data_IF_077280133729
#
_entry.id   IF_077280133729
#
_cell.length_a   1.000
_cell.length_b   1.000
_cell.length_c   1.000
_cell.angle_alpha   90.00
_cell.angle_beta   90.00
_cell.angle_gamma   90.00
#
_symmetry.space_group_name_H-M   'P 1'
#
loop_
_entity.id
_entity.type
_entity.pdbx_description
1 polymer ?
#
# COMPACT_ATOMS: atom_id res chain seq x y z
N UNK A 1 -9.28 -35.51 -34.52
CA UNK A 1 -9.65 -36.47 -33.47
C UNK A 1 -11.36 -36.89 -34.23
N UNK A 2 -12.04 -38.04 -34.25
CA UNK A 2 -13.83 -38.20 -33.91
C UNK A 2 -13.88 -38.62 -32.92
N UNK A 3 -15.07 -37.77 -32.22
CA UNK A 3 -15.25 -38.09 -31.47
C UNK A 3 -17.46 -38.40 -31.08
N UNK A 4 -17.29 -39.36 -30.47
CA UNK A 4 -18.55 -39.82 -30.39
C UNK A 4 -19.36 -39.52 -29.11
N UNK A 5 -20.44 -38.85 -29.21
CA UNK A 5 -20.90 -37.91 -28.02
C UNK A 5 -22.15 -39.19 -27.32
N UNK A 6 -21.08 -39.55 -26.72
CA UNK A 6 -22.81 -40.76 -25.95
C UNK A 6 -23.53 -40.42 -24.59
N UNK A 7 -23.46 -39.66 -23.66
CA UNK A 7 -23.96 -38.63 -22.66
C UNK A 7 -24.09 -37.74 -22.71
N UNK A 8 -25.21 -36.62 -22.71
CA UNK A 8 -24.89 -35.57 -22.06
C UNK A 8 -26.45 -35.16 -21.08
N UNK A 9 -25.67 -34.55 -19.56
CA UNK A 9 -26.43 -33.93 -18.79
C UNK A 9 -26.75 -33.04 -18.01
N UNK A 10 -27.52 -32.23 -17.79
CA UNK A 10 -27.73 -30.73 -17.44
C UNK A 10 -27.67 -30.73 -16.18
N UNK A 11 -26.69 -29.39 -15.88
CA UNK A 11 -25.98 -28.96 -15.09
C UNK A 11 -26.62 -27.70 -14.57
N UNK A 12 -26.13 -27.24 -13.41
CA UNK A 12 -26.41 -25.63 -13.32
C UNK A 12 -25.71 -24.49 -14.26
N UNK A 13 -24.48 -24.92 -15.12
CA UNK A 13 -23.68 -23.85 -16.10
C UNK A 13 -24.47 -24.36 -17.54
N UNK A 14 -25.38 -25.61 -17.15
CA UNK A 14 -25.31 -25.89 -19.45
C UNK A 14 -25.57 -27.60 -19.18
N UNK A 15 -25.87 -28.21 -20.42
CA UNK A 15 -25.41 -29.10 -20.58
C UNK A 15 -23.75 -29.29 -21.11
N UNK A 16 -23.21 -30.65 -20.01
CA UNK A 16 -21.86 -31.18 -19.86
C UNK A 16 -22.83 -32.96 -20.39
N UNK A 17 -21.52 -32.71 -21.88
CA UNK A 17 -21.58 -33.70 -22.55
C UNK A 17 -20.07 -34.54 -22.63
N UNK A 18 -20.41 -35.94 -22.43
CA UNK A 18 -19.33 -37.34 -22.34
C UNK A 18 -19.63 -37.63 -24.09
N UNK A 19 -17.82 -37.82 -24.49
CA UNK A 19 -17.50 -38.39 -25.52
C UNK A 19 -16.08 -39.27 -25.54
N UNK A 20 -16.42 -40.52 -26.29
CA UNK A 20 -15.24 -41.67 -26.76
C UNK A 20 -14.88 -41.28 -27.84
N UNK A 21 -13.63 -41.53 -27.97
CA UNK A 21 -13.24 -41.98 -29.51
C UNK A 21 -11.76 -43.12 -28.73
N UNK A 22 -11.38 -43.73 -30.20
CA UNK A 22 -10.07 -44.33 -30.84
C UNK A 22 -9.37 -43.77 -31.02
N UNK A 23 -8.33 -44.14 -30.67
CA UNK A 23 -6.74 -43.59 -31.09
C UNK A 23 -6.07 -44.47 -31.89
N UNK A 24 -4.99 -43.81 -32.67
CA UNK A 24 -4.15 -44.60 -33.78
C UNK A 24 -4.16 -46.38 -33.46
N UNK A 25 -3.56 -46.30 -32.09
CA UNK A 25 -3.38 -47.63 -31.35
C UNK A 25 -4.31 -48.53 -31.25
N UNK A 26 -5.38 -48.50 -31.38
CA UNK A 26 -6.70 -49.03 -31.28
C UNK A 26 -7.17 -48.76 -29.66
N UNK A 27 -6.84 -47.76 -28.75
CA UNK A 27 -6.81 -47.36 -27.33
C UNK A 27 -8.32 -46.62 -27.34
N UNK A 28 -8.89 -47.12 -26.77
CA UNK A 28 -10.49 -46.24 -26.17
C UNK A 28 -10.12 -45.36 -25.04
N UNK A 29 -10.81 -43.79 -25.70
CA UNK A 29 -10.66 -42.78 -24.42
C UNK A 29 -11.79 -42.37 -24.40
N UNK A 30 -12.17 -41.39 -23.12
CA UNK A 30 -14.02 -40.91 -22.69
C UNK A 30 -13.00 -39.96 -22.05
N UNK A 31 -13.85 -38.44 -22.72
CA UNK A 31 -14.03 -37.20 -21.53
C UNK A 31 -15.09 -36.46 -22.27
N UNK A 32 -14.48 -35.75 -21.44
CA UNK A 32 -15.71 -34.60 -21.48
C UNK A 32 -15.33 -33.16 -22.75
N UNK A 33 -16.79 -33.08 -23.34
CA UNK A 33 -16.19 -32.58 -24.75
C UNK A 33 -17.11 -31.10 -24.52
N UNK A 34 -16.49 -30.13 -24.56
CA UNK A 34 -16.78 -28.54 -24.24
C UNK A 34 -17.30 -28.67 -25.89
N UNK A 35 -18.51 -27.53 -25.95
CA UNK A 35 -19.11 -27.00 -27.46
C UNK A 35 -19.94 -27.87 -27.86
N UNK A 36 -20.32 -28.69 -26.76
CA UNK A 36 -21.35 -29.79 -27.26
C UNK A 36 -22.53 -29.71 -26.96
N UNK A 37 -23.54 -29.87 -27.57
CA UNK A 37 -25.07 -29.58 -26.93
C UNK A 37 -25.90 -30.76 -26.88
N UNK A 38 -27.47 -31.07 -26.80
CA UNK A 38 -27.93 -32.12 -26.54
C UNK A 38 -28.43 -32.64 -28.05
N UNK A 39 -28.38 -32.08 -28.66
CA UNK A 39 -28.48 -32.27 -29.93
C UNK A 39 -27.27 -32.90 -30.79
N UNK A 40 -26.07 -32.83 -30.04
CA UNK A 40 -24.96 -33.42 -30.29
C UNK A 40 -24.94 -35.07 -29.74
N UNK A 41 -25.83 -35.62 -29.13
CA UNK A 41 -25.68 -36.81 -28.56
C UNK A 41 -25.80 -37.95 -29.36
N UNK A 42 -25.19 -39.11 -29.79
CA UNK A 42 -25.23 -39.90 -30.47
C UNK A 42 -24.69 -39.42 -32.20
N UNK A 43 -24.14 -37.93 -32.17
CA UNK A 43 -23.07 -37.66 -33.28
C UNK A 43 -21.73 -38.32 -32.63
N UNK A 44 -21.13 -38.24 -34.16
CA UNK A 44 -20.04 -38.20 -34.48
C UNK A 44 -19.15 -36.64 -34.50
N UNK A 45 -18.86 -36.52 -33.50
CA UNK A 45 -18.01 -34.58 -34.10
C UNK A 45 -16.47 -34.61 -34.74
N UNK A 46 -15.56 -33.62 -35.27
CA UNK A 46 -14.68 -33.69 -35.32
C UNK A 46 -14.45 -32.41 -34.09
N UNK A 47 -13.21 -33.58 -32.92
CA UNK A 47 -12.68 -32.98 -31.53
C UNK A 47 -11.37 -32.66 -32.27
N UNK A 48 -10.33 -31.60 -30.89
CA UNK A 48 -9.72 -31.39 -30.62
C UNK A 48 -9.07 -31.74 -28.76
N UNK A 49 -8.18 -32.14 -28.66
CA UNK A 49 -7.41 -32.12 -27.40
C UNK A 49 -6.36 -31.13 -27.13
N UNK A 50 -6.79 -30.30 -26.42
CA UNK A 50 -6.17 -28.93 -26.26
C UNK A 50 -5.82 -29.11 -24.45
N UNK A 51 -5.11 -27.74 -23.70
CA UNK A 51 -5.06 -27.91 -22.55
C UNK A 51 -5.92 -28.09 -21.81
N UNK A 52 -7.62 -27.58 -22.05
CA UNK A 52 -8.28 -27.45 -20.93
C UNK A 52 -9.18 -28.44 -21.66
N UNK A 53 -8.71 -29.74 -22.62
CA UNK A 53 -9.80 -31.23 -22.60
C UNK A 53 -9.79 -31.45 -23.41
N UNK A 54 -11.35 -31.73 -24.54
CA UNK A 54 -11.60 -32.09 -25.39
C UNK A 54 -12.22 -31.53 -25.89
N UNK A 55 -12.80 -30.64 -27.48
CA UNK A 55 -13.25 -29.51 -27.78
C UNK A 55 -13.97 -29.87 -28.95
N UNK A 56 -15.49 -29.95 -29.36
CA UNK A 56 -15.69 -29.98 -30.46
C UNK A 56 -15.62 -28.73 -31.42
N UNK A 57 -15.82 -28.31 -32.19
CA UNK A 57 -15.92 -27.31 -33.42
C UNK A 57 -15.04 -26.39 -33.35
N UNK A 58 -14.96 -24.83 -33.70
CA UNK A 58 -14.00 -24.19 -33.92
C UNK A 58 -13.83 -23.40 -32.76
N UNK A 59 -12.15 -22.81 -32.46
CA UNK A 59 -11.89 -21.97 -31.56
C UNK A 59 -12.67 -20.80 -31.76
N UNK A 60 -13.49 -20.20 -32.21
CA UNK A 60 -13.80 -18.85 -32.85
C UNK A 60 -15.26 -18.56 -31.87
N UNK A 61 -15.44 -19.91 -30.79
CA UNK A 61 -16.92 -19.74 -30.24
C UNK A 61 -16.16 -19.66 -28.83
N UNK A 62 -14.88 -19.75 -28.58
CA UNK A 62 -14.48 -19.57 -27.04
C UNK A 62 -13.55 -18.17 -27.27
N UNK A 63 -13.41 -17.56 -28.25
CA UNK A 63 -12.91 -16.25 -28.85
C UNK A 63 -12.99 -14.94 -27.48
N UNK A 64 -14.74 -15.00 -27.46
CA UNK A 64 -14.69 -13.93 -26.56
C UNK A 64 -14.43 -13.96 -25.06
N UNK A 65 -14.29 -15.45 -24.48
CA UNK A 65 -13.49 -15.49 -23.00
C UNK A 65 -12.08 -15.89 -23.32
N UNK A 66 -11.42 -15.71 -24.41
CA UNK A 66 -9.56 -16.15 -24.54
C UNK A 66 -9.66 -14.40 -24.57
N UNK A 67 -10.52 -13.40 -25.69
CA UNK A 67 -10.58 -12.08 -25.44
C UNK A 67 -10.32 -11.51 -23.95
N UNK A 68 -11.43 -11.87 -23.60
CA UNK A 68 -11.60 -10.78 -22.28
C UNK A 68 -10.78 -11.51 -21.08
N UNK A 69 -10.04 -12.87 -21.19
CA UNK A 69 -8.69 -13.42 -20.23
C UNK A 69 -7.48 -12.45 -20.55
N UNK A 70 -7.18 -12.54 -22.14
CA UNK A 70 -6.51 -11.52 -22.65
C UNK A 70 -6.29 -10.20 -22.13
N UNK A 71 -7.35 -9.67 -22.05
CA UNK A 71 -7.60 -8.13 -21.98
C UNK A 71 -7.58 -7.98 -19.97
N UNK A 72 -7.84 -9.00 -19.54
CA UNK A 72 -7.39 -9.02 -18.30
C UNK A 72 -5.75 -9.21 -17.66
N UNK A 73 -5.50 -9.98 -18.29
CA UNK A 73 -3.41 -9.83 -17.99
C UNK A 73 -3.26 -9.16 -18.73
N UNK A 74 -3.08 -8.58 -20.10
CA UNK A 74 -2.64 -7.07 -20.57
C UNK A 74 -2.70 -5.93 -19.57
N UNK A 75 -4.16 -5.62 -19.25
CA UNK A 75 -4.55 -4.84 -18.06
C UNK A 75 -3.87 -4.92 -16.73
N UNK A 76 -3.39 -5.90 -16.19
CA UNK A 76 -3.09 -6.62 -14.78
C UNK A 76 -1.35 -6.24 -14.73
N UNK A 77 -1.33 -6.34 -16.25
CA UNK A 77 0.38 -6.03 -16.84
C UNK A 77 0.52 -4.38 -16.69
N UNK A 78 -0.46 -3.81 -17.76
CA UNK A 78 -0.34 -2.31 -17.36
C UNK A 78 -0.33 -1.75 -16.13
N UNK A 79 -1.05 -2.24 -15.31
CA UNK A 79 -0.96 -1.60 -13.84
C UNK A 79 0.15 -2.17 -13.04
N UNK A 80 0.60 -3.58 -13.12
CA UNK A 80 2.15 -3.68 -12.78
C UNK A 80 3.47 -2.81 -13.07
N UNK A 81 3.35 -2.41 -14.47
CA UNK A 81 3.92 -1.98 -14.92
C UNK A 81 4.03 -0.32 -14.35
N UNK A 82 2.81 0.32 -14.39
CA UNK A 82 2.46 1.46 -14.03
C UNK A 82 3.05 2.00 -12.86
N UNK A 83 2.77 0.91 -11.40
CA UNK A 83 3.37 0.79 -10.01
C UNK A 83 4.22 0.54 -10.12
N UNK A 84 5.28 0.15 -11.01
CA UNK A 84 6.85 0.16 -10.84
C UNK A 84 7.49 1.23 -11.31
N UNK A 85 6.82 2.13 -12.51
CA UNK A 85 7.33 3.33 -12.91
C UNK A 85 6.86 4.64 -11.45
N UNK A 86 5.60 4.37 -11.22
CA UNK A 86 5.94 5.03 -9.72
C UNK A 86 6.37 4.93 -8.70
N UNK A 87 6.44 3.68 -8.39
CA UNK A 87 7.83 3.39 -6.95
C UNK A 87 9.45 3.68 -7.46
N UNK A 88 9.58 3.59 -8.23
CA UNK A 88 10.85 4.46 -9.02
C UNK A 88 10.99 5.50 -9.18
N UNK A 89 10.38 6.14 -9.52
CA UNK A 89 10.00 7.96 -8.88
C UNK A 89 10.17 8.10 -7.66
N UNK A 90 9.03 7.94 -6.76
CA UNK A 90 9.58 8.05 -5.36
C UNK A 90 10.60 7.50 -4.75
N UNK A 91 11.24 6.59 -4.72
CA UNK A 91 12.41 5.88 -4.64
C UNK A 91 13.96 6.58 -5.27
N UNK A 92 13.67 7.47 -6.09
CA UNK A 92 14.89 8.29 -6.77
C UNK A 92 14.35 9.74 -5.80
N UNK A 93 13.38 10.49 -5.10
CA UNK A 93 13.39 11.60 -4.52
C UNK A 93 13.63 10.67 -3.54
N UNK A 94 13.44 9.85 -2.76
CA UNK A 94 13.45 9.54 -1.28
C UNK A 94 15.14 8.68 -1.25
N UNK A 95 16.11 8.87 -2.49
CA UNK A 95 17.40 8.82 -2.61
C UNK A 95 17.94 9.81 -2.66
N UNK A 96 17.60 10.77 -3.19
CA UNK A 96 18.05 12.23 -3.19
C UNK A 96 18.15 12.97 -1.61
N UNK A 97 16.71 12.69 -1.21
CA UNK A 97 17.10 13.57 -0.15
C UNK A 97 17.89 12.92 1.12
N UNK A 98 18.05 11.64 0.92
CA UNK A 98 19.20 10.84 1.90
C UNK A 98 20.74 11.55 1.16
N UNK A 99 20.89 11.13 0.08
CA UNK A 99 21.98 11.82 -0.49
C UNK A 99 22.69 13.13 -0.42
N UNK A 100 21.30 13.62 -0.11
CA UNK A 100 21.40 15.44 -0.13
C UNK A 100 22.82 15.39 0.81
N UNK A 101 24.02 16.48 0.82
CA UNK A 101 25.06 16.67 1.83
C UNK A 101 24.30 18.49 2.39
N UNK A 102 23.26 18.93 2.32
CA UNK A 102 22.99 19.90 2.81
C UNK A 102 23.15 19.92 3.98
N UNK A 103 23.21 21.01 4.75
CA UNK A 103 22.94 21.47 6.10
C UNK A 103 21.28 20.81 7.09
N UNK A 104 20.43 20.33 6.07
CA UNK A 104 19.25 19.85 6.62
C UNK A 104 19.56 18.45 7.56
N UNK A 105 18.68 18.22 8.46
CA UNK A 105 18.37 17.19 9.17
C UNK A 105 17.63 16.29 8.42
N UNK A 106 18.45 15.20 7.65
CA UNK A 106 18.24 13.92 7.04
C UNK A 106 17.76 12.76 8.13
N UNK A 107 16.73 11.86 7.93
CA UNK A 107 16.54 10.87 8.56
C UNK A 107 16.13 9.69 7.63
N UNK A 108 16.31 8.35 8.21
CA UNK A 108 15.46 6.91 7.66
C UNK A 108 13.85 6.87 8.76
N UNK A 109 13.19 6.89 8.78
CA UNK A 109 11.84 6.69 9.73
C UNK A 109 11.73 5.35 9.26
N UNK A 110 11.74 4.52 10.65
CA UNK A 110 10.73 3.04 10.25
C UNK A 110 9.65 2.98 11.35
N UNK A 111 9.42 1.87 12.02
CA UNK A 111 7.93 2.14 12.40
C UNK A 111 8.12 2.79 13.90
N UNK A 112 9.53 2.74 14.44
CA UNK A 112 9.52 3.20 16.24
C UNK A 112 10.62 3.85 16.13
N UNK A 113 11.87 3.92 15.05
CA UNK A 113 13.32 4.73 14.84
C UNK A 113 13.30 5.72 13.55
N UNK A 114 13.85 6.86 13.88
CA UNK A 114 14.54 7.78 13.20
C UNK A 114 16.09 7.49 13.03
N UNK A 115 16.42 7.41 12.39
CA UNK A 115 18.00 7.08 12.37
C UNK A 115 18.76 8.55 11.39
N UNK A 116 19.83 8.86 11.14
CA UNK A 116 20.77 9.72 10.19
C UNK A 116 21.05 8.24 9.35
N UNK A 117 21.32 9.09 8.22
CA UNK A 117 22.13 8.05 7.22
C UNK A 117 22.90 7.14 7.34
N UNK A 118 23.62 7.25 8.32
CA UNK A 118 25.35 6.52 8.71
C UNK A 118 24.73 5.94 10.01
N UNK A 119 23.50 5.64 9.82
CA UNK A 119 22.85 4.83 11.05
C UNK A 119 22.66 5.37 12.76
N UNK A 120 23.43 6.50 13.07
CA UNK A 120 23.01 7.12 14.14
C UNK A 120 21.49 7.11 14.88
N UNK A 121 21.35 6.77 15.79
CA UNK A 121 19.48 7.20 15.84
C UNK A 121 19.76 8.72 16.03
N UNK A 122 18.29 8.66 16.10
CA UNK A 122 18.13 10.77 16.17
C UNK A 122 17.05 10.46 16.93
N UNK A 123 15.66 9.54 16.77
CA UNK A 123 14.83 9.80 17.89
C UNK A 123 14.12 7.78 17.88
N UNK A 124 13.80 7.93 18.78
CA UNK A 124 13.17 6.47 19.46
C UNK A 124 11.46 6.98 19.73
N UNK A 125 10.59 5.66 19.29
CA UNK A 125 9.15 5.58 19.84
C UNK A 125 9.48 4.58 20.85
N UNK A 126 8.92 4.95 21.79
CA UNK A 126 8.51 3.48 22.90
C UNK A 126 7.16 3.52 23.29
N UNK A 127 6.51 2.50 22.62
CA UNK A 127 4.99 2.32 23.25
C UNK A 127 4.64 1.85 24.76
N UNK A 128 3.97 2.98 25.67
CA UNK A 128 3.88 2.03 27.05
C UNK A 128 5.10 2.34 27.91
N UNK A 129 5.27 3.89 28.07
CA UNK A 129 6.92 3.77 29.06
C UNK A 129 6.92 3.65 30.23
N UNK A 130 7.38 2.79 30.82
CA UNK A 130 6.42 2.32 32.51
C UNK A 130 7.37 3.56 33.15
N UNK A 131 8.14 4.32 33.07
CA UNK A 131 8.92 5.77 33.82
C UNK A 131 7.96 6.87 33.36
N UNK A 132 6.41 6.87 32.74
CA UNK A 132 5.59 7.78 32.86
C UNK A 132 4.23 7.02 33.09
N UNK A 133 3.28 8.04 34.14
CA UNK A 133 1.62 7.60 34.12
C UNK A 133 1.32 7.30 32.87
N UNK A 134 0.29 6.48 32.53
CA UNK A 134 -0.70 6.92 31.67
C UNK A 134 -1.90 7.82 31.89
N UNK A 135 -2.07 8.58 30.83
CA UNK A 135 -2.81 9.94 31.36
C UNK A 135 -4.45 9.02 31.28
N UNK A 136 -4.78 9.51 32.51
CA UNK A 136 -6.89 9.35 32.13
C UNK A 136 -7.13 9.16 31.27
N UNK A 137 -7.99 7.96 31.07
CA UNK A 137 -9.00 7.73 29.97
C UNK A 137 -7.68 7.34 28.27
N UNK A 138 -6.82 7.64 28.59
CA UNK A 138 -5.85 6.92 27.41
C UNK A 138 -5.74 5.49 27.58
N UNK A 139 -5.63 4.74 26.20
CA UNK A 139 -5.40 3.49 25.75
C UNK A 139 -4.05 3.81 25.55
N UNK A 140 -3.42 2.58 26.98
CA UNK A 140 -2.04 2.09 26.57
C UNK A 140 -1.36 1.59 24.96
N UNK A 141 -2.42 0.89 24.62
CA UNK A 141 -1.84 1.07 22.63
C UNK A 141 -1.32 2.15 22.17
N UNK A 142 -2.23 3.20 22.79
CA UNK A 142 -1.97 4.58 21.93
C UNK A 142 -1.38 5.88 22.40
N UNK A 143 -0.73 5.36 23.11
CA UNK A 143 0.48 5.98 24.48
C UNK A 143 1.31 5.58 23.79
N UNK A 144 2.60 6.70 23.48
CA UNK A 144 4.00 6.37 23.83
C UNK A 144 4.87 7.80 23.77
N UNK A 145 6.15 7.30 24.02
CA UNK A 145 7.06 8.29 24.48
C UNK A 145 7.87 8.58 23.36
N UNK A 146 8.32 9.43 22.76
CA UNK A 146 9.23 10.02 21.74
C UNK A 146 10.89 10.22 22.96
N UNK A 147 11.76 9.75 22.43
CA UNK A 147 12.91 9.56 23.00
C UNK A 147 13.99 9.99 22.31
N UNK A 148 14.95 10.95 22.14
CA UNK A 148 15.75 11.54 21.27
C UNK A 148 17.38 10.42 21.57
N UNK A 149 18.27 10.28 21.16
CA UNK A 149 19.51 9.45 21.34
C UNK A 149 20.55 9.25 22.36
N UNK A 150 19.94 10.74 23.30
CA UNK A 150 20.75 10.94 24.92
C UNK A 150 19.37 9.91 25.71
N UNK A 151 18.57 9.04 25.09
CA UNK A 151 17.50 8.56 26.24
C UNK A 151 16.77 9.71 26.98
N UNK A 152 16.39 10.78 26.32
CA UNK A 152 15.36 12.01 27.07
C UNK A 152 14.29 11.34 26.18
N UNK A 153 13.72 11.83 27.20
CA UNK A 153 11.95 11.80 26.74
C UNK A 153 12.00 13.64 26.04
N UNK A 154 11.91 13.74 24.79
CA UNK A 154 11.41 14.79 24.25
C UNK A 154 9.90 15.08 24.37
N UNK A 155 9.20 14.29 24.53
CA UNK A 155 7.68 14.37 23.69
C UNK A 155 6.82 13.43 24.21
N UNK A 156 5.70 13.38 25.02
CA UNK A 156 4.98 12.27 25.05
C UNK A 156 3.79 12.27 23.84
N UNK A 157 3.22 11.03 23.45
CA UNK A 157 2.24 10.97 21.93
C UNK A 157 1.12 10.24 22.06
N UNK A 158 -0.02 11.08 21.82
CA UNK A 158 -1.48 10.34 21.87
C UNK A 158 -2.17 9.95 20.60
N UNK A 159 -2.40 9.00 20.28
CA UNK A 159 -3.48 9.51 18.87
C UNK A 159 -4.79 8.35 18.73
N UNK A 160 -5.04 8.93 18.04
CA UNK A 160 -6.93 8.52 17.74
C UNK A 160 -6.73 7.82 16.31
N UNK A 161 -7.74 7.62 15.60
CA UNK A 161 -7.97 7.63 14.24
C UNK A 161 -8.19 8.89 13.66
N UNK A 162 -8.92 9.95 14.19
CA UNK A 162 -8.84 11.38 13.77
C UNK A 162 -7.90 12.51 14.85
N UNK A 163 -6.99 11.95 15.60
CA UNK A 163 -6.00 13.04 15.71
C UNK A 163 -4.83 12.65 16.41
N UNK A 164 -3.96 12.95 16.10
CA UNK A 164 -2.41 12.98 16.45
C UNK A 164 -2.50 13.97 17.69
N UNK A 165 -1.43 13.69 18.86
CA UNK A 165 -1.78 15.10 19.67
C UNK A 165 0.01 14.09 20.36
N UNK A 166 1.06 15.86 20.27
CA UNK A 166 2.14 15.81 20.85
C UNK A 166 2.05 16.36 22.45
N UNK A 167 2.31 15.86 23.70
CA UNK A 167 1.97 16.17 24.83
C UNK A 167 3.73 16.48 25.46
N UNK A 168 3.66 17.74 26.35
CA UNK A 168 4.78 17.90 27.13
C UNK A 168 5.53 16.68 28.15
N UNK A 169 6.76 16.52 28.20
CA UNK A 169 6.86 15.00 29.10
C UNK A 169 6.57 15.27 29.80
N UNK A 170 6.20 14.32 30.30
CA UNK A 170 5.79 13.72 32.09
C UNK A 170 4.49 14.85 32.23
N UNK A 171 3.84 15.69 31.37
CA UNK A 171 2.90 16.70 31.89
C UNK A 171 1.79 16.19 30.68
N UNK A 172 0.45 15.89 30.95
CA UNK A 172 -0.98 15.86 30.42
C UNK A 172 -1.19 17.31 28.99
N UNK A 173 -0.35 18.04 29.51
CA UNK A 173 -0.22 19.86 27.87
C UNK A 173 0.07 19.14 27.18
N UNK A 174 -1.15 19.49 25.88
CA UNK A 174 -1.14 19.19 24.40
C UNK A 174 0.12 20.67 23.93
N UNK A 175 1.30 20.33 23.41
CA UNK A 175 1.90 21.25 22.83
C UNK A 175 1.65 21.40 21.31
N UNK A 176 1.69 19.95 20.31
CA UNK A 176 0.64 20.36 19.31
C UNK A 176 -0.01 19.40 18.71
N UNK A 177 -0.72 19.14 18.05
CA UNK A 177 -1.50 18.39 17.31
C UNK A 177 -1.87 18.27 15.69
N UNK A 178 -2.20 17.46 15.35
CA UNK A 178 -3.00 16.69 13.59
C UNK A 178 -3.87 16.41 14.16
N UNK A 179 -5.19 17.32 13.75
CA UNK A 179 -6.86 16.88 13.58
C UNK A 179 -7.05 16.42 12.81
N UNK A 180 -8.34 15.86 12.71
CA UNK A 180 -9.54 15.55 11.40
C UNK A 180 -8.53 14.73 10.10
N UNK A 181 -7.30 14.01 10.87
CA UNK A 181 -7.00 13.26 9.77
C UNK A 181 -7.44 12.54 8.57
N UNK A 182 -9.10 11.88 8.83
CA UNK A 182 -9.64 10.99 8.39
C UNK A 182 -10.41 12.52 7.15
N UNK A 183 -10.68 13.76 7.36
CA UNK A 183 -11.17 14.83 6.69
C UNK A 183 -10.13 15.12 6.07
N UNK A 184 -8.80 15.11 6.45
CA UNK A 184 -7.68 15.82 5.75
C UNK A 184 -6.82 15.63 4.74
N UNK A 185 -7.94 14.13 3.83
CA UNK A 185 -6.89 13.59 3.17
C UNK A 185 -6.12 14.17 2.11
N UNK A 186 -4.91 13.98 2.21
CA UNK A 186 -3.46 14.28 1.58
C UNK A 186 -3.35 15.73 1.96
N UNK A 187 -3.39 16.68 2.84
CA UNK A 187 -3.50 17.52 3.60
C UNK A 187 -3.44 17.91 5.18
N UNK A 188 -2.56 17.12 5.89
CA UNK A 188 -2.80 16.68 7.21
C UNK A 188 -2.27 18.25 7.56
N UNK A 189 -3.31 19.07 8.87
CA UNK A 189 -2.57 20.21 9.19
C UNK A 189 -1.55 20.02 10.91
N UNK A 190 -0.81 20.57 10.80
CA UNK A 190 -0.03 20.84 11.89
C UNK A 190 -0.45 21.87 13.02
N UNK A 191 -1.17 21.77 14.20
CA UNK A 191 -1.73 22.70 14.94
C UNK A 191 -0.88 23.05 16.21
N UNK A 192 -0.94 24.65 17.03
CA UNK A 192 -0.31 24.36 18.26
C UNK A 192 -1.74 23.75 19.03
N UNK A 193 -1.38 24.16 20.56
CA UNK A 193 -2.41 24.01 21.39
C UNK A 193 -3.25 24.96 21.26
N UNK A 194 -3.61 26.45 20.81
CA UNK A 194 -4.28 26.65 21.25
C UNK A 194 -5.10 27.07 18.93
N UNK A 195 -4.68 25.96 18.61
CA UNK A 195 -5.33 25.76 17.00
C UNK A 195 -4.33 26.42 16.08
N UNK A 196 -3.51 27.19 16.52
CA UNK A 196 -2.86 28.16 15.51
C UNK A 196 -2.11 27.15 14.46
N UNK A 197 -2.34 27.39 13.00
CA UNK A 197 -1.50 26.55 11.98
C UNK A 197 0.23 26.60 11.94
N UNK A 198 0.88 25.69 12.39
CA UNK A 198 2.38 25.48 12.18
C UNK A 198 2.77 25.16 10.97
N UNK A 199 2.33 24.55 10.53
CA UNK A 199 2.57 23.60 9.13
C UNK A 199 1.61 22.93 8.60
N UNK A 200 1.72 22.93 7.48
CA UNK A 200 0.74 21.83 6.36
C UNK A 200 1.96 20.40 5.94
N UNK A 201 1.11 19.53 5.95
CA UNK A 201 2.02 18.30 5.48
C UNK A 201 0.97 18.09 3.99
N UNK A 202 1.50 18.47 2.15
CA UNK A 202 1.05 18.95 1.44
C UNK A 202 1.60 17.65 0.50
N UNK A 203 0.43 17.02 -0.53
CA UNK A 203 1.10 16.10 -1.78
C UNK A 203 2.40 16.77 -2.64
N UNK A 204 3.39 16.72 -2.62
CA UNK A 204 4.95 17.47 -3.88
C UNK A 204 4.31 17.44 -5.18
N UNK A 205 4.24 18.82 -5.45
CA UNK A 205 3.91 18.74 -6.69
C UNK A 205 4.52 18.15 -8.35
N UNK A 206 3.99 17.84 -9.25
CA UNK A 206 4.88 17.27 -10.14
C UNK A 206 4.99 16.25 -9.19
N UNK A 207 5.04 15.46 -8.51
CA UNK A 207 5.24 14.10 -8.16
C UNK A 207 4.01 12.99 -8.24
N UNK A 208 4.51 11.87 -8.73
CA UNK A 208 2.97 10.57 -8.71
C UNK A 208 3.51 9.79 -7.06
N UNK A 209 2.67 10.06 -6.82
CA UNK A 209 2.81 9.41 -5.44
C UNK A 209 3.12 9.67 -3.92
N UNK A 210 3.34 8.72 -3.39
CA UNK A 210 3.56 9.14 -1.88
C UNK A 210 4.66 10.03 -1.61
N UNK A 211 5.28 11.37 -2.42
CA UNK A 211 6.02 11.86 -1.64
C UNK A 211 5.09 13.91 -1.21
N UNK A 212 5.72 14.05 -0.23
CA UNK A 212 4.89 15.29 0.31
C UNK A 212 6.02 15.95 0.78
N UNK A 213 5.52 17.57 0.92
CA UNK A 213 6.42 18.76 1.17
C UNK A 213 5.76 19.04 3.01
N UNK A 214 6.45 19.42 4.10
CA UNK A 214 6.20 20.19 5.11
C UNK A 214 5.82 21.85 4.78
N UNK A 215 5.16 22.76 4.63
CA UNK A 215 4.88 23.87 4.36
C UNK A 215 4.80 24.53 5.40
N UNK A 216 5.50 25.60 5.66
CA UNK A 216 4.81 27.11 7.06
C UNK A 216 3.60 27.50 6.06
N UNK A 217 2.91 28.35 6.82
CA UNK A 217 1.67 29.23 6.59
C UNK A 217 2.10 30.24 5.79
N UNK A 218 3.12 30.69 5.22
CA UNK A 218 3.52 31.43 4.61
C UNK A 218 3.82 30.44 3.77
N UNK A 219 3.37 29.58 3.29
CA UNK A 219 4.30 28.85 1.82
C UNK A 219 5.47 28.27 2.22
N UNK A 220 7.01 28.89 2.62
CA UNK A 220 8.34 28.18 2.99
C UNK A 220 7.93 26.58 2.99
N UNK A 221 8.41 26.00 2.34
CA UNK A 221 8.96 24.21 2.01
C UNK A 221 9.88 24.17 3.94
N UNK A 222 9.61 23.64 4.98
CA UNK A 222 10.11 22.64 6.17
C UNK A 222 10.91 21.77 5.89
N UNK A 223 10.73 21.07 5.22
CA UNK A 223 10.82 19.74 4.83
C UNK A 223 10.04 18.87 3.66
N UNK A 224 10.67 17.90 3.44
CA UNK A 224 9.91 17.13 2.92
C UNK A 224 10.34 15.24 2.83
N UNK A 225 9.40 14.67 2.80
CA UNK A 225 9.18 12.71 3.01
C UNK A 225 8.64 12.12 1.83
N UNK A 226 9.67 11.44 1.79
CA UNK A 226 8.90 10.10 0.52
C UNK A 226 9.47 9.27 1.15
N UNK A 227 8.09 8.00 0.54
CA UNK A 227 7.97 6.34 1.07
C UNK A 227 9.02 5.87 0.27
N UNK A 228 10.25 5.00 0.84
CA UNK A 228 10.46 4.06 0.77
C UNK A 228 10.11 2.84 0.07
N UNK A 229 10.34 1.86 1.21
CA UNK A 229 9.49 0.67 1.29
C UNK A 229 8.98 -0.17 2.34
N UNK A 230 8.25 -0.86 2.38
CA UNK A 230 7.71 -1.49 4.00
C UNK A 230 7.50 -0.28 5.29
N UNK A 231 6.79 0.42 4.97
CA UNK A 231 6.11 1.79 5.93
C UNK A 231 7.82 2.30 6.44
N UNK A 232 8.58 2.35 5.76
CA UNK A 232 9.88 3.14 5.89
C UNK A 232 9.99 4.53 5.06
N UNK A 233 9.99 5.46 5.83
CA UNK A 233 9.93 6.90 5.26
C UNK A 233 11.27 7.62 4.88
N UNK A 234 12.18 8.01 4.03
CA UNK A 234 12.69 9.05 3.90
C UNK A 234 12.49 10.50 4.23
N UNK A 235 12.96 11.06 5.27
CA UNK A 235 12.95 12.70 5.58
C UNK A 235 14.08 13.57 5.47
N UNK A 236 13.43 14.55 5.06
CA UNK A 236 14.18 15.72 4.73
C UNK A 236 13.87 17.19 5.81
N UNK A 237 14.57 18.06 7.07
CA UNK A 237 13.91 19.15 7.35
C UNK A 237 14.95 20.03 7.32
N UNK A 238 14.52 20.98 6.52
CA UNK A 238 15.10 22.00 6.74
C UNK A 238 16.08 22.74 7.53
N UNK A 239 16.57 23.92 8.08
CA UNK A 239 17.19 24.02 9.59
C UNK A 239 16.43 24.85 10.20
N UNK A 240 15.60 25.84 9.30
CA UNK A 240 14.40 26.61 9.78
C UNK A 240 13.52 26.15 10.36
N UNK A 241 13.27 24.46 9.97
CA UNK A 241 12.27 24.27 10.77
C UNK A 241 12.33 23.89 12.07
N UNK A 242 11.10 24.05 13.29
CA UNK A 242 11.05 24.50 14.64
C UNK A 242 10.79 23.23 15.28
N UNK A 243 11.79 22.25 16.30
CA UNK A 243 11.76 21.04 17.38
C UNK A 243 10.28 20.60 17.50
N UNK A 244 9.20 21.75 17.29
CA UNK A 244 7.83 21.08 17.56
C UNK A 244 7.27 20.15 16.51
N UNK A 245 7.46 21.03 15.29
CA UNK A 245 6.92 20.82 13.94
C UNK A 245 7.86 19.59 13.42
N UNK A 246 9.01 19.03 13.73
CA UNK A 246 10.09 18.09 13.39
C UNK A 246 9.97 16.90 14.25
N UNK A 247 9.07 17.13 15.66
CA UNK A 247 8.36 16.29 16.33
C UNK A 247 7.13 15.99 15.89
N UNK A 248 6.54 16.29 15.53
CA UNK A 248 4.97 16.33 14.97
C UNK A 248 5.04 15.40 13.92
N UNK A 249 5.81 15.74 12.87
CA UNK A 249 5.78 15.00 11.24
C UNK A 249 6.60 13.44 11.56
N UNK A 250 7.61 12.93 13.00
CA UNK A 250 7.73 11.63 13.38
C UNK A 250 6.49 11.36 13.83
N UNK A 251 5.93 12.14 14.55
CA UNK A 251 4.88 11.70 15.21
C UNK A 251 3.50 11.00 14.30
N UNK A 252 3.60 11.80 13.21
CA UNK A 252 3.02 11.39 12.11
C UNK A 252 2.78 10.70 11.35
N UNK A 253 4.29 10.20 11.03
CA UNK A 253 4.97 9.17 10.23
C UNK A 253 5.45 8.05 11.56
N UNK A 254 5.26 7.74 12.47
CA UNK A 254 5.34 6.45 13.05
C UNK A 254 3.46 6.29 13.96
N UNK A 255 2.72 7.09 13.46
CA UNK A 255 1.53 6.33 13.87
C UNK A 255 0.46 6.54 12.90
N UNK A 256 0.07 7.42 11.85
CA UNK A 256 -1.08 7.86 10.17
C UNK A 256 0.06 7.03 9.33
N UNK A 257 0.84 7.65 9.22
CA UNK A 257 2.11 7.37 8.45
C UNK A 257 2.16 5.68 8.03
N UNK A 258 1.48 4.97 8.93
CA UNK A 258 1.74 3.35 9.02
C UNK A 258 0.81 2.68 8.23
N UNK A 259 -0.71 3.01 8.39
CA UNK A 259 -2.06 2.83 7.60
C UNK A 259 -2.18 3.04 5.87
N UNK A 260 -1.38 4.07 5.61
CA UNK A 260 -1.30 4.84 4.10
C UNK A 260 -0.30 3.46 3.22
#
# INVERSE_FOLDING_TARGET
>A
MMVEIERCSHSRSGWECRGSWTDSRGGRHSAEVAHTDINDKGRSLKARTGPFGVHAGSLWQDTPLLLAAGLFLAGGAAIVLLSRFVNREVAQVAQRILTDPGPALTLLVDRSTARRPDGQEYALLRLGDPELPLPPGTDAERYATLRRSDGRISSSLTWSDDEVRLLEPGRMTVEARIPHLDLQSGRPRIENAEGRLLAEIVRASGHTGNVYCIAAPDGTELGRFARLRRRTWALRLEPGCSTLVADMVLAHLFTVGRAA
#
